data_IF_791123104622
#
_entry.id   IF_791123104622
#
_cell.length_a   1.000
_cell.length_b   1.000
_cell.length_c   1.000
_cell.angle_alpha   90.00
_cell.angle_beta   90.00
_cell.angle_gamma   90.00
#
_symmetry.space_group_name_H-M   'P 1'
#
loop_
_entity.id
_entity.type
_entity.pdbx_description
1 polymer ?
#
# COMPACT_ATOMS: atom_id res chain seq x y z
N UNK A 1 -23.03 85.34 -3.43
CA UNK A 1 -21.81 85.14 -3.99
C UNK A 1 -20.93 84.68 -3.02
N UNK A 2 -20.41 83.85 -2.51
CA UNK A 2 -18.72 83.40 -3.10
C UNK A 2 -18.10 82.69 -1.64
N UNK A 3 -17.66 81.55 -1.39
CA UNK A 3 -16.49 81.35 -1.95
C UNK A 3 -15.52 81.55 -0.23
N UNK A 4 -15.06 80.66 0.32
CA UNK A 4 -14.18 79.16 -0.17
C UNK A 4 -13.68 78.56 1.50
N UNK A 5 -14.22 76.91 0.91
CA UNK A 5 -13.21 75.98 1.44
C UNK A 5 -12.20 76.43 2.91
N UNK A 6 -12.16 75.31 3.18
CA UNK A 6 -10.87 73.91 3.80
C UNK A 6 -11.85 72.91 4.78
N UNK A 7 -12.08 71.42 4.00
CA UNK A 7 -12.62 70.63 4.75
C UNK A 7 -10.90 70.04 5.31
N UNK A 8 -11.02 69.20 6.27
CA UNK A 8 -9.84 68.23 6.62
C UNK A 8 -11.22 67.02 6.93
N UNK A 9 -10.03 65.56 6.31
CA UNK A 9 -10.59 64.52 6.20
C UNK A 9 -10.97 63.76 7.44
N UNK A 10 -11.95 63.56 7.31
CA UNK A 10 -12.41 62.54 8.72
C UNK A 10 -11.60 61.01 7.82
N UNK A 11 -11.03 60.57 8.91
CA UNK A 11 -10.36 59.61 9.18
C UNK A 11 -11.18 58.26 9.10
N UNK A 12 -11.89 57.17 7.62
CA UNK A 12 -12.19 56.51 7.63
C UNK A 12 -11.73 55.06 8.50
N UNK A 13 -12.44 54.59 9.27
CA UNK A 13 -11.63 52.91 9.99
C UNK A 13 -11.56 51.97 8.90
N UNK A 14 -9.94 51.91 8.50
CA UNK A 14 -9.51 50.70 8.01
C UNK A 14 -9.77 49.81 8.22
N UNK A 15 -10.77 48.90 6.93
CA UNK A 15 -10.97 47.85 7.14
C UNK A 15 -10.16 46.80 7.11
N UNK A 16 -9.55 45.96 8.72
CA UNK A 16 -8.68 45.14 8.66
C UNK A 16 -8.97 43.87 7.93
N UNK A 17 -8.94 43.74 6.19
CA UNK A 17 -9.12 42.38 5.52
C UNK A 17 -8.62 40.90 6.52
N UNK A 18 -9.17 40.58 7.07
CA UNK A 18 -9.41 39.67 7.68
C UNK A 18 -8.68 38.42 7.29
N UNK A 19 -7.70 38.43 6.09
CA UNK A 19 -7.11 36.90 5.56
C UNK A 19 -7.58 35.88 6.25
N UNK A 20 -8.96 35.26 6.12
CA UNK A 20 -9.17 33.79 6.78
C UNK A 20 -7.54 32.90 6.33
N UNK A 21 -6.83 32.12 7.21
CA UNK A 21 -6.21 31.29 7.07
C UNK A 21 -6.83 30.30 5.87
N UNK A 22 -6.38 30.00 4.58
CA UNK A 22 -7.39 29.32 3.84
C UNK A 22 -6.33 27.59 4.50
N UNK A 23 -7.62 26.77 4.68
CA UNK A 23 -7.83 25.33 5.22
C UNK A 23 -7.34 23.97 4.29
N UNK A 24 -6.17 23.39 4.18
CA UNK A 24 -5.94 22.23 3.22
C UNK A 24 -7.07 20.92 3.88
N UNK A 25 -7.89 20.34 3.43
CA UNK A 25 -8.22 18.93 4.28
C UNK A 25 -8.63 17.82 3.22
N UNK A 26 -8.38 16.68 4.03
CA UNK A 26 -8.30 15.12 3.67
C UNK A 26 -9.79 14.29 3.46
N UNK A 27 -9.41 13.62 2.16
CA UNK A 27 -10.66 13.00 2.26
C UNK A 27 -10.32 11.33 2.16
N UNK A 28 -11.06 10.79 3.10
CA UNK A 28 -11.09 8.79 3.01
C UNK A 28 -12.99 8.50 2.88
N UNK A 29 -13.01 7.71 2.06
CA UNK A 29 -14.26 6.65 2.39
C UNK A 29 -13.40 5.84 2.45
N UNK A 30 -13.73 4.52 4.04
CA UNK A 30 -13.26 3.60 4.12
C UNK A 30 -11.54 3.69 4.80
N UNK A 31 -11.56 3.23 5.77
CA UNK A 31 -10.02 3.34 6.65
C UNK A 31 -9.17 3.59 6.67
N UNK A 32 -8.52 4.58 6.97
CA UNK A 32 -7.74 4.32 8.51
C UNK A 32 -6.74 3.85 8.59
N UNK A 33 -5.88 3.56 7.43
CA UNK A 33 -4.45 2.48 7.00
C UNK A 33 -3.80 3.30 6.86
N UNK A 34 -2.48 3.17 6.69
CA UNK A 34 -1.20 3.91 6.80
C UNK A 34 -1.15 4.80 5.53
N UNK A 35 -1.65 4.92 4.45
CA UNK A 35 -1.54 6.10 3.37
C UNK A 35 -2.51 7.12 4.16
N UNK A 36 -3.66 7.08 5.12
CA UNK A 36 -4.30 8.47 5.20
C UNK A 36 -3.50 8.98 6.40
N UNK A 37 -3.14 7.92 7.32
CA UNK A 37 -2.95 8.16 8.53
C UNK A 37 -1.42 9.31 8.37
N UNK A 38 -0.54 8.78 7.54
CA UNK A 38 0.71 8.78 7.43
C UNK A 38 0.97 10.39 6.41
N UNK A 39 -0.33 10.34 5.90
CA UNK A 39 -0.08 11.65 5.24
C UNK A 39 -1.04 12.98 6.01
N UNK A 40 -1.93 12.68 7.16
CA UNK A 40 -3.05 13.58 7.95
C UNK A 40 -1.64 14.23 9.37
N UNK A 41 -0.59 13.01 9.21
CA UNK A 41 0.40 13.24 10.42
C UNK A 41 1.33 14.27 9.56
N UNK A 42 1.89 13.77 8.51
CA UNK A 42 3.31 14.39 7.69
C UNK A 42 2.62 16.29 7.82
N UNK A 43 1.03 16.36 6.95
CA UNK A 43 0.37 17.83 7.40
C UNK A 43 0.15 18.67 8.35
N UNK A 44 -0.29 17.68 9.43
CA UNK A 44 -0.30 18.63 10.85
C UNK A 44 0.84 18.60 11.75
N UNK A 45 2.08 17.64 11.37
CA UNK A 45 3.17 18.40 11.66
C UNK A 45 3.59 19.46 10.66
N UNK A 46 3.25 20.04 9.78
CA UNK A 46 3.81 20.58 8.98
C UNK A 46 2.96 22.16 9.37
N UNK A 47 1.58 22.16 10.09
CA UNK A 47 1.22 23.36 10.57
C UNK A 47 -0.29 23.83 9.97
N UNK A 48 -0.51 22.47 9.06
CA UNK A 48 -1.71 22.53 8.06
C UNK A 48 -2.75 22.18 8.47
N UNK A 49 -3.76 22.63 9.05
CA UNK A 49 -5.01 22.22 9.94
C UNK A 49 -5.13 21.15 8.58
N UNK A 50 -5.49 19.90 9.60
CA UNK A 50 -6.09 18.60 9.31
C UNK A 50 -7.17 17.54 10.03
N UNK A 51 -7.94 17.49 8.91
CA UNK A 51 -9.42 16.52 8.98
C UNK A 51 -8.84 15.07 8.26
N UNK A 52 -9.05 14.18 9.58
CA UNK A 52 -8.97 12.65 8.49
C UNK A 52 -10.34 11.83 8.71
N UNK A 53 -11.18 11.78 7.59
CA UNK A 53 -12.32 11.37 8.13
C UNK A 53 -12.07 9.69 8.05
N UNK A 54 -12.62 8.76 8.84
CA UNK A 54 -13.03 7.12 9.05
C UNK A 54 -14.51 6.90 9.61
N UNK A 55 -14.91 6.39 8.76
CA UNK A 55 -16.13 5.72 9.68
C UNK A 55 -15.79 4.79 10.22
N UNK A 56 -15.17 3.42 10.57
CA UNK A 56 -15.00 2.36 11.49
C UNK A 56 -13.33 2.19 11.74
N UNK A 57 -12.96 2.73 12.89
CA UNK A 57 -11.69 2.80 13.54
C UNK A 57 -11.43 1.57 13.92
N UNK A 58 -12.08 0.74 14.42
CA UNK A 58 -11.48 -0.37 14.82
C UNK A 58 -11.46 -1.87 13.40
N UNK A 59 -11.58 -1.53 12.50
CA UNK A 59 -12.08 -2.30 11.30
C UNK A 59 -10.65 -2.54 10.28
N UNK A 60 -9.92 -3.31 10.18
CA UNK A 60 -9.16 -3.32 9.71
C UNK A 60 -9.34 -3.72 8.34
N UNK A 61 -7.93 -3.49 7.36
CA UNK A 61 -8.18 -4.09 6.35
C UNK A 61 -8.00 -5.88 6.24
N UNK A 62 -7.95 -6.57 5.29
CA UNK A 62 -7.36 -7.55 5.49
C UNK A 62 -5.91 -7.71 5.22
N UNK A 63 -5.08 -8.52 5.60
CA UNK A 63 -3.98 -8.82 5.12
C UNK A 63 -3.18 -9.22 5.68
N UNK A 64 -2.10 -9.66 4.97
CA UNK A 64 -0.92 -11.04 5.66
C UNK A 64 0.40 -10.22 6.31
N UNK A 65 0.44 -9.06 6.56
CA UNK A 65 0.60 -7.80 7.97
C UNK A 65 2.20 -8.18 7.74
N UNK A 66 3.18 -8.73 6.83
CA UNK A 66 4.27 -8.64 6.64
C UNK A 66 4.70 -6.79 6.32
N UNK A 67 5.72 -5.96 6.71
CA UNK A 67 6.24 -4.99 6.56
C UNK A 67 7.64 -4.93 6.50
N UNK A 68 8.34 -4.14 6.12
CA UNK A 68 10.04 -4.11 5.56
C UNK A 68 10.56 -3.49 6.98
N UNK A 69 11.76 -4.04 6.99
CA UNK A 69 12.35 -3.37 8.16
C UNK A 69 12.59 -1.64 8.03
N UNK A 70 12.37 -0.90 6.69
CA UNK A 70 13.22 0.74 6.64
C UNK A 70 11.47 0.57 6.98
N UNK A 71 10.59 0.44 7.11
CA UNK A 71 9.15 0.88 7.58
C UNK A 71 9.35 0.92 9.09
N UNK A 72 9.81 0.30 10.06
CA UNK A 72 10.17 0.08 11.21
C UNK A 72 10.99 1.15 11.38
N UNK A 73 11.92 1.64 10.86
CA UNK A 73 12.86 2.80 11.12
C UNK A 73 11.97 4.14 10.51
N UNK A 74 11.67 3.96 9.30
CA UNK A 74 11.20 5.34 9.19
C UNK A 74 9.65 5.89 9.40
N UNK A 75 9.04 4.69 9.87
CA UNK A 75 7.89 5.41 10.66
C UNK A 75 7.62 4.83 12.36
N UNK A 76 9.10 4.80 12.41
CA UNK A 76 9.54 4.85 14.09
C UNK A 76 8.42 3.80 14.85
N UNK A 77 7.94 2.78 13.98
CA UNK A 77 6.97 1.55 14.64
C UNK A 77 7.53 1.27 16.47
N UNK A 78 7.20 1.26 17.20
CA UNK A 78 7.42 0.58 18.23
C UNK A 78 7.57 -0.77 18.33
N UNK A 79 8.86 -1.92 18.66
CA UNK A 79 8.73 -3.25 18.32
C UNK A 79 8.00 -3.99 19.08
N UNK A 80 7.70 -3.42 20.20
CA UNK A 80 6.55 -4.22 20.92
C UNK A 80 4.83 -4.72 19.61
N UNK A 81 5.43 -3.55 18.86
CA UNK A 81 3.69 -3.77 18.19
C UNK A 81 3.93 -5.23 16.86
N UNK A 82 5.50 -5.41 17.03
CA UNK A 82 5.76 -6.37 15.69
C UNK A 82 5.32 -7.90 16.91
N UNK A 83 4.03 -9.01 15.99
CA UNK A 83 3.80 -9.68 16.62
C UNK A 83 4.48 -11.21 16.43
N UNK A 84 5.58 -10.84 15.18
CA UNK A 84 6.18 -12.22 15.22
C UNK A 84 7.40 -11.68 14.47
N UNK A 85 8.70 -12.00 14.38
CA UNK A 85 9.92 -11.92 13.43
C UNK A 85 10.42 -13.16 12.51
N UNK A 86 10.24 -12.77 11.74
CA UNK A 86 9.65 -13.98 10.86
C UNK A 86 11.65 -13.66 9.83
N UNK A 87 12.15 -14.85 10.42
CA UNK A 87 13.80 -15.33 9.99
C UNK A 87 13.70 -16.41 8.89
N UNK A 88 12.80 -17.21 8.50
CA UNK A 88 12.97 -18.09 7.79
C UNK A 88 11.54 -18.27 6.95
N UNK A 89 11.87 -18.16 5.61
CA UNK A 89 10.41 -17.98 5.16
C UNK A 89 10.81 -19.76 4.04
N UNK A 90 9.20 -20.37 3.58
CA UNK A 90 9.74 -21.18 2.45
C UNK A 90 8.98 -20.68 1.27
N UNK A 91 9.16 -21.17 0.10
CA UNK A 91 8.84 -21.08 -1.06
C UNK A 91 8.77 -22.33 -1.54
N UNK A 92 7.27 -22.82 -1.89
CA UNK A 92 6.86 -24.09 -2.05
C UNK A 92 6.54 -24.30 -3.65
N UNK A 93 6.85 -24.91 -4.58
CA UNK A 93 6.29 -24.95 -5.83
C UNK A 93 5.01 -25.99 -6.46
N UNK A 94 4.70 -25.90 -7.37
CA UNK A 94 3.56 -26.75 -7.97
C UNK A 94 3.72 -28.12 -8.02
N UNK A 95 5.05 -28.84 -7.75
CA UNK A 95 5.22 -30.38 -7.40
C UNK A 95 5.67 -30.48 -6.38
N UNK A 96 5.82 -29.39 -4.95
CA UNK A 96 6.39 -28.99 -3.56
C UNK A 96 7.54 -29.51 -3.45
N UNK A 97 8.38 -29.11 -4.58
CA UNK A 97 9.54 -28.52 -4.29
C UNK A 97 9.65 -27.35 -3.05
N UNK A 98 10.62 -27.58 -2.22
CA UNK A 98 10.50 -26.45 -1.29
C UNK A 98 12.23 -26.12 -1.23
N UNK A 99 12.27 -24.67 -1.05
CA UNK A 99 13.30 -23.89 -1.17
C UNK A 99 13.02 -23.30 0.20
N UNK A 100 13.76 -23.24 1.07
CA UNK A 100 14.50 -22.34 2.12
C UNK A 100 14.97 -20.78 1.85
N UNK A 101 14.80 -20.53 1.81
CA UNK A 101 14.74 -18.43 1.65
C UNK A 101 14.45 -18.00 2.90
N UNK A 102 15.98 -17.11 3.26
CA UNK A 102 16.63 -16.32 4.18
C UNK A 102 17.15 -16.54 5.29
N UNK A 103 17.21 -18.30 5.32
CA UNK A 103 18.04 -18.67 6.66
C UNK A 103 19.75 -18.73 6.35
N UNK A 104 20.22 -18.33 5.32
CA UNK A 104 21.26 -18.31 5.08
C UNK A 104 22.05 -16.57 4.20
N UNK A 105 20.47 -16.31 4.14
CA UNK A 105 20.90 -14.76 3.27
C UNK A 105 20.32 -13.61 3.99
N UNK A 106 19.24 -13.34 5.34
CA UNK A 106 19.38 -12.61 6.42
C UNK A 106 20.26 -12.31 7.08
N UNK A 107 21.11 -11.30 7.31
CA UNK A 107 21.58 -10.91 8.49
C UNK A 107 21.41 -11.03 9.44
N UNK A 108 22.28 -11.29 10.91
CA UNK A 108 21.55 -11.82 12.25
C UNK A 108 20.35 -11.06 12.62
N UNK A 109 20.74 -9.19 12.66
CA UNK A 109 19.44 -8.69 13.20
C UNK A 109 18.70 -8.15 11.58
N UNK A 110 18.62 -9.05 11.01
CA UNK A 110 17.11 -8.80 10.11
C UNK A 110 15.90 -9.60 10.16
N UNK A 111 15.13 -9.03 10.16
CA UNK A 111 13.89 -10.49 10.05
C UNK A 111 12.81 -9.24 9.13
N UNK A 112 11.49 -10.58 8.93
CA UNK A 112 10.56 -9.25 8.32
C UNK A 112 9.26 -9.65 9.30
N UNK A 113 9.15 -8.66 9.87
CA UNK A 113 8.53 -7.90 11.10
C UNK A 113 7.06 -8.31 10.56
N UNK A 114 6.21 -8.99 11.34
CA UNK A 114 4.72 -9.38 10.60
C UNK A 114 4.11 -8.86 11.90
N UNK A 115 2.38 -8.30 11.88
CA UNK A 115 1.85 -7.11 12.12
C UNK A 115 0.54 -7.31 12.10
N UNK A 116 -0.31 -7.44 13.17
CA UNK A 116 -1.95 -7.41 12.68
C UNK A 116 -2.03 -5.75 12.58
N UNK A 117 -2.74 -5.25 11.63
CA UNK A 117 -3.10 -4.54 10.58
C UNK A 117 -4.31 -3.73 11.59
N UNK A 118 -4.87 -3.57 12.53
CA UNK A 118 -5.55 -3.32 13.38
C UNK A 118 -4.82 -2.68 14.57
N UNK A 119 -3.72 -2.91 14.39
CA UNK A 119 -2.34 -2.33 16.13
C UNK A 119 -1.44 -1.45 15.26
N UNK A 120 -1.20 -1.70 13.32
CA UNK A 120 -0.62 -0.55 12.76
C UNK A 120 -1.25 0.33 12.38
N UNK A 121 -2.42 0.58 11.81
CA UNK A 121 -3.47 1.42 11.58
C UNK A 121 -4.14 2.08 12.49
N UNK A 122 -4.20 1.67 14.14
CA UNK A 122 -4.24 2.50 14.97
C UNK A 122 -3.14 3.12 15.63
N UNK A 123 -1.93 2.42 15.37
CA UNK A 123 -0.71 3.22 15.55
C UNK A 123 -0.61 4.49 15.04
N UNK A 124 -0.71 4.56 13.68
CA UNK A 124 -0.86 5.36 12.59
C UNK A 124 -1.54 6.44 12.99
N UNK A 125 -2.53 5.72 12.90
CA UNK A 125 -3.95 7.16 13.66
C UNK A 125 -3.56 8.16 14.85
N UNK A 126 -3.55 7.30 15.24
CA UNK A 126 -2.88 7.79 16.82
C UNK A 126 -1.66 9.14 17.01
N UNK A 127 -1.01 8.40 16.25
CA UNK A 127 0.26 9.99 15.93
C UNK A 127 -0.02 10.65 14.72
N UNK A 128 -1.27 11.04 13.81
CA UNK A 128 -1.64 11.92 13.57
C UNK A 128 -2.46 12.76 13.76
N UNK A 129 -3.15 12.10 15.18
CA UNK A 129 -3.29 12.99 15.91
C UNK A 129 -2.94 13.31 16.96
N UNK A 130 -2.08 13.11 17.61
CA UNK A 130 -1.35 13.59 18.43
C UNK A 130 -0.32 15.41 17.87
N UNK A 131 0.28 14.69 16.32
CA UNK A 131 0.73 15.91 15.45
C UNK A 131 -0.34 17.01 15.37
N UNK A 132 -1.55 16.55 16.01
CA UNK A 132 -3.20 17.47 15.72
C UNK A 132 -3.56 17.13 14.70
N UNK A 133 -4.07 16.20 13.71
CA UNK A 133 -4.89 16.31 12.77
C UNK A 133 -6.57 15.71 13.62
N UNK A 134 -7.71 16.34 13.07
CA UNK A 134 -8.72 16.04 13.71
C UNK A 134 -8.86 14.63 12.79
N UNK A 135 -9.16 13.90 14.09
CA UNK A 135 -10.29 12.45 13.59
C UNK A 135 -11.84 13.11 13.86
N UNK A 136 -12.62 12.66 12.11
CA UNK A 136 -13.85 13.03 12.03
C UNK A 136 -14.57 11.43 11.82
N UNK A 137 -15.21 10.73 12.74
CA UNK A 137 -15.94 9.56 12.35
C UNK A 137 -16.63 9.16 11.80
N UNK A 138 -16.49 9.73 10.57
CA UNK A 138 -17.59 10.12 9.40
C UNK A 138 -17.63 8.74 8.04
N UNK A 139 -18.40 8.89 7.42
CA UNK A 139 -18.65 7.97 6.29
C UNK A 139 -18.71 9.24 5.08
N UNK A 140 -17.83 9.14 4.08
CA UNK A 140 -18.11 10.23 2.97
C UNK A 140 -19.09 9.94 2.21
N UNK A 141 -19.59 10.70 1.04
CA UNK A 141 -20.72 10.64 0.57
C UNK A 141 -20.49 10.78 -0.75
N UNK A 142 -20.27 11.90 -0.65
CA UNK A 142 -20.09 12.99 -1.95
C UNK A 142 -19.05 14.16 -1.57
N UNK A 143 -18.17 14.24 -3.03
CA UNK A 143 -17.31 15.87 -3.41
C UNK A 143 -18.16 16.60 -4.04
N UNK A 144 -17.63 18.04 -3.99
CA UNK A 144 -18.74 18.99 -4.54
C UNK A 144 -16.93 19.03 -5.37
N UNK A 145 -16.97 19.05 -6.76
CA UNK A 145 -15.75 20.11 -7.50
C UNK A 145 -16.11 21.24 -7.25
N UNK A 146 -15.27 22.11 -7.20
CA UNK A 146 -15.37 23.79 -7.51
C UNK A 146 -15.31 24.04 -9.25
N UNK A 147 -16.21 24.98 -9.47
CA UNK A 147 -16.13 25.63 -11.10
C UNK A 147 -14.80 26.23 -10.82
N UNK A 148 -14.15 27.04 -10.12
CA UNK A 148 -13.05 28.21 -10.28
C UNK A 148 -11.73 27.45 -9.12
N UNK A 149 -10.92 27.52 -9.56
CA UNK A 149 -9.78 26.83 -9.30
C UNK A 149 -9.64 27.83 -8.21
N UNK A 150 -9.98 28.67 -7.79
CA UNK A 150 -9.81 29.24 -6.72
C UNK A 150 -10.76 28.96 -5.19
N UNK A 151 -12.22 28.34 -5.30
CA UNK A 151 -12.99 28.01 -4.55
C UNK A 151 -12.61 26.40 -3.72
N UNK A 152 -13.13 26.69 -2.49
CA UNK A 152 -13.00 25.51 -1.90
C UNK A 152 -13.73 24.28 -2.05
N UNK A 153 -13.20 22.78 -1.91
CA UNK A 153 -14.02 21.31 -2.50
C UNK A 153 -15.16 21.13 -1.61
N UNK A 154 -15.81 21.19 -1.42
CA UNK A 154 -17.06 20.55 -0.76
C UNK A 154 -17.27 19.27 -0.13
N UNK A 155 -17.26 18.76 0.44
CA UNK A 155 -16.96 17.44 1.57
C UNK A 155 -18.64 16.74 1.56
N UNK A 156 -19.26 16.28 1.69
CA UNK A 156 -20.52 15.81 2.06
C UNK A 156 -20.48 14.83 2.76
N UNK A 157 -20.31 14.45 4.03
CA UNK A 157 -20.27 13.58 4.97
C UNK A 157 -21.54 13.11 5.45
N UNK A 158 -21.81 11.80 6.57
CA UNK A 158 -22.35 11.35 7.19
C UNK A 158 -22.21 10.85 8.32
N UNK A 159 -22.54 11.74 9.54
CA UNK A 159 -22.39 10.69 11.07
C UNK A 159 -24.08 10.52 11.47
N UNK A 160 -24.12 8.92 11.91
CA UNK A 160 -25.50 8.82 12.91
C UNK A 160 -26.75 9.24 11.89
N UNK A 161 -26.58 8.85 10.80
CA UNK A 161 -27.57 9.79 9.69
C UNK A 161 -27.49 10.87 9.36
N UNK A 162 -27.35 11.70 10.26
CA UNK A 162 -26.96 13.29 10.05
C UNK A 162 -26.47 13.66 8.92
N UNK A 163 -26.37 14.43 7.65
CA UNK A 163 -25.87 15.27 6.69
C UNK A 163 -24.83 15.85 7.14
N UNK A 164 -23.75 16.21 7.14
CA UNK A 164 -22.61 17.67 7.62
C UNK A 164 -21.68 17.79 5.67
N UNK A 165 -21.07 19.23 5.99
CA UNK A 165 -20.48 19.57 5.22
C UNK A 165 -19.30 19.87 5.42
N UNK A 166 -18.25 19.87 4.74
CA UNK A 166 -16.74 20.43 5.30
C UNK A 166 -16.07 21.18 4.28
N UNK A 167 -15.69 22.43 3.97
CA UNK A 167 -15.04 22.83 2.90
C UNK A 167 -13.85 22.51 3.33
N UNK A 168 -12.95 22.46 1.90
CA UNK A 168 -11.53 22.47 1.96
C UNK A 168 -10.98 22.43 0.79
N UNK A 169 -9.57 22.61 0.68
CA UNK A 169 -8.62 23.55 -0.22
C UNK A 169 -8.54 22.77 -1.23
N UNK A 170 -7.73 21.24 0.02
CA UNK A 170 -6.57 20.34 -0.94
C UNK A 170 -7.30 18.84 -0.47
N UNK A 171 -7.46 17.99 -1.50
CA UNK A 171 -7.99 16.81 -1.14
C UNK A 171 -7.17 15.41 -1.46
N UNK A 172 -6.43 14.64 -0.91
CA UNK A 172 -5.68 13.51 -0.75
C UNK A 172 -6.64 12.37 -0.79
N UNK A 173 -6.72 11.31 -1.39
CA UNK A 173 -7.16 10.44 -1.35
C UNK A 173 -6.76 9.10 -0.89
N UNK A 174 -6.93 8.87 0.22
CA UNK A 174 -6.52 7.49 1.01
C UNK A 174 -7.37 6.45 0.80
N UNK A 175 -8.51 6.50 0.29
CA UNK A 175 -9.82 5.72 0.58
C UNK A 175 -9.42 4.59 -0.01
N UNK A 176 -8.18 3.59 -0.26
CA UNK A 176 -8.67 2.21 -0.49
C UNK A 176 -9.08 1.82 -2.21
N UNK A 177 -8.85 0.70 -2.53
CA UNK A 177 -9.18 -0.19 -3.67
C UNK A 177 -10.45 0.50 -4.45
N UNK A 178 -11.35 0.81 -3.31
CA UNK A 178 -12.15 1.24 -4.24
C UNK A 178 -12.88 2.49 -3.93
N UNK A 179 -11.72 3.51 -4.03
CA UNK A 179 -12.02 5.13 -4.18
C UNK A 179 -12.97 5.82 -4.56
N UNK A 180 -13.72 6.46 -3.86
CA UNK A 180 -15.11 7.56 -4.56
C UNK A 180 -13.80 8.76 -4.83
N UNK A 181 -12.77 9.26 -4.25
CA UNK A 181 -12.07 10.28 -4.47
C UNK A 181 -11.73 9.57 -6.28
N UNK A 182 -11.04 8.61 -6.32
CA UNK A 182 -10.43 8.38 -8.25
C UNK A 182 -11.73 8.93 -8.87
N UNK A 183 -13.26 7.87 -8.43
CA UNK A 183 -14.43 8.29 -8.97
C UNK A 183 -14.45 9.67 -9.94
N UNK A 184 -14.68 10.57 -8.34
CA UNK A 184 -15.16 11.92 -8.45
C UNK A 184 -14.06 12.82 -9.85
N UNK A 185 -13.30 12.66 -9.19
CA UNK A 185 -11.52 12.89 -10.17
C UNK A 185 -11.69 12.25 -11.81
N UNK A 186 -12.33 11.30 -12.06
CA UNK A 186 -12.41 10.33 -13.21
C UNK A 186 -10.87 9.82 -13.40
N UNK A 187 -10.28 9.67 -12.41
CA UNK A 187 -8.95 8.78 -12.42
C UNK A 187 -8.59 7.67 -13.04
N UNK A 188 -9.39 7.30 -13.86
CA UNK A 188 -9.50 5.62 -15.02
C UNK A 188 -9.35 4.54 -13.97
N UNK A 189 -9.66 3.70 -14.26
CA UNK A 189 -9.83 2.22 -13.56
C UNK A 189 -8.53 1.68 -13.96
N UNK A 190 -8.14 0.63 -12.92
CA UNK A 190 -7.19 -0.31 -12.88
C UNK A 190 -7.53 -1.38 -12.96
N UNK A 191 -6.71 -2.57 -12.81
CA UNK A 191 -6.81 -4.30 -12.96
C UNK A 191 -7.02 -4.34 -10.82
N UNK A 192 -7.48 -4.90 -10.85
CA UNK A 192 -7.79 -5.68 -9.20
C UNK A 192 -7.44 -6.94 -9.24
N UNK A 193 -6.35 -7.68 -8.20
CA UNK A 193 -6.65 -9.22 -7.54
C UNK A 193 -8.05 -9.03 -6.62
N UNK A 194 -8.41 -10.04 -6.71
CA UNK A 194 -8.84 -10.71 -5.03
C UNK A 194 -7.99 -11.31 -4.39
N UNK A 195 -8.23 -11.08 -2.97
CA UNK A 195 -7.02 -11.68 -1.85
C UNK A 195 -8.17 -12.40 -0.88
N UNK A 196 -8.21 -12.99 -0.68
CA UNK A 196 -8.86 -14.22 0.20
C UNK A 196 -8.25 -14.73 1.45
N UNK A 197 -8.41 -14.66 2.69
CA UNK A 197 -7.73 -15.56 3.89
C UNK A 197 -8.35 -16.23 5.02
N UNK A 198 -8.17 -16.90 5.58
CA UNK A 198 -8.71 -17.02 6.85
C UNK A 198 -7.89 -16.68 7.67
N UNK A 199 -8.10 -15.90 9.00
CA UNK A 199 -7.38 -16.41 9.74
C UNK A 199 -7.85 -17.54 10.92
N UNK A 200 -6.33 -18.46 11.00
CA UNK A 200 -6.47 -19.73 11.97
C UNK A 200 -5.74 -19.68 13.18
N UNK A 201 -6.42 -19.63 14.12
CA UNK A 201 -6.00 -20.01 15.95
C UNK A 201 -5.33 -21.23 15.55
N UNK A 202 -4.04 -21.29 15.82
CA UNK A 202 -3.46 -22.69 16.00
C UNK A 202 -3.42 -23.59 17.38
N UNK A 203 -3.35 -24.64 17.96
CA UNK A 203 -2.74 -24.79 19.16
C UNK A 203 -0.91 -25.00 19.25
N UNK A 204 -0.74 -24.37 20.23
CA UNK A 204 0.28 -23.82 20.49
C UNK A 204 1.32 -24.56 20.08
N UNK A 205 1.67 -25.92 20.75
CA UNK A 205 2.59 -27.02 19.60
C UNK A 205 2.77 -26.64 17.80
N UNK A 206 1.88 -26.07 17.34
CA UNK A 206 1.55 -26.25 15.90
C UNK A 206 1.90 -24.26 15.56
N UNK A 207 1.64 -23.70 17.09
CA UNK A 207 2.10 -22.07 16.50
C UNK A 207 3.87 -22.12 16.67
N UNK A 208 4.22 -23.45 17.31
CA UNK A 208 5.84 -22.95 17.68
C UNK A 208 6.56 -23.04 16.15
N UNK A 209 5.89 -24.03 15.22
CA UNK A 209 6.49 -24.49 14.13
C UNK A 209 6.62 -23.02 13.44
N UNK A 210 5.61 -22.12 13.32
CA UNK A 210 5.54 -20.90 12.53
C UNK A 210 6.04 -19.50 13.08
N UNK A 211 6.79 -20.05 14.72
CA UNK A 211 6.96 -18.82 15.53
C UNK A 211 8.36 -17.63 14.40
N UNK A 212 9.04 -17.85 13.57
CA UNK A 212 10.03 -17.47 12.69
C UNK A 212 9.59 -17.98 11.60
N UNK A 213 8.51 -18.72 11.37
CA UNK A 213 8.79 -19.04 9.89
C UNK A 213 7.24 -18.81 8.97
N UNK A 214 7.57 -18.34 7.65
CA UNK A 214 6.41 -17.62 6.91
C UNK A 214 6.52 -18.53 5.22
N UNK A 215 5.12 -19.13 5.10
CA UNK A 215 5.54 -19.60 4.04
C UNK A 215 4.35 -19.52 2.60
N UNK A 216 5.44 -19.60 1.37
CA UNK A 216 4.69 -18.96 0.12
C UNK A 216 4.70 -19.99 -0.46
N UNK A 217 3.36 -20.24 -1.44
CA UNK A 217 2.74 -21.40 -2.48
C UNK A 217 2.60 -20.82 -3.91
N UNK A 218 3.25 -21.08 -4.57
CA UNK A 218 2.80 -21.08 -5.87
C UNK A 218 2.19 -22.37 -6.97
N UNK A 219 1.27 -22.48 -7.86
CA UNK A 219 0.80 -23.10 -8.40
C UNK A 219 -0.62 -23.18 -8.22
N UNK A 220 -1.00 -23.45 -9.95
CA UNK A 220 -2.67 -23.29 -10.49
C UNK A 220 -3.42 -23.69 -9.53
N UNK A 221 -2.91 -24.96 -8.86
CA UNK A 221 -4.14 -25.39 -7.47
C UNK A 221 -4.48 -24.55 -6.68
N UNK A 222 -3.92 -23.73 -5.92
CA UNK A 222 -3.97 -22.25 -5.27
C UNK A 222 -3.96 -21.21 -5.66
N UNK A 223 -3.40 -21.15 -6.99
CA UNK A 223 -3.63 -19.35 -7.72
C UNK A 223 -2.78 -19.18 -8.81
N UNK A 224 -3.61 -19.21 -9.91
CA UNK A 224 -3.43 -19.11 -11.21
C UNK A 224 -2.41 -17.97 -11.46
N UNK A 225 -2.74 -16.87 -10.77
CA UNK A 225 -1.32 -15.64 -11.47
C UNK A 225 -1.35 -15.54 -10.15
N UNK A 226 -1.25 -15.34 -9.04
CA UNK A 226 -0.51 -15.26 -7.93
C UNK A 226 0.30 -15.99 -7.24
N UNK A 227 0.09 -16.17 -5.96
CA UNK A 227 0.46 -17.05 -4.74
C UNK A 227 -0.76 -16.81 -3.76
N UNK A 228 -0.49 -18.22 -2.84
CA UNK A 228 -0.58 -18.40 -1.55
C UNK A 228 0.10 -18.36 -0.22
N UNK A 229 -0.60 -17.82 1.27
CA UNK A 229 0.27 -17.99 1.79
C UNK A 229 0.01 -18.66 3.29
N UNK A 230 1.20 -18.51 4.06
CA UNK A 230 0.85 -18.86 5.67
C UNK A 230 1.81 -17.74 6.26
N UNK A 231 0.94 -16.91 6.88
CA UNK A 231 2.19 -15.97 7.30
C UNK A 231 1.29 -15.73 8.91
N UNK A 232 2.54 -15.89 10.31
CA UNK A 232 2.50 -16.42 11.45
C UNK A 232 1.81 -14.96 12.06
N UNK A 233 0.93 -14.53 12.63
CA UNK A 233 0.80 -13.62 14.04
C UNK A 233 1.08 -14.06 15.62
N UNK A 234 0.41 -13.10 16.16
CA UNK A 234 0.43 -13.20 17.61
C UNK A 234 -0.11 -14.83 18.00
N UNK A 235 -1.07 -15.56 17.17
CA UNK A 235 -1.68 -16.69 18.49
C UNK A 235 -2.59 -16.94 17.51
N UNK A 236 -2.27 -16.93 15.84
CA UNK A 236 -3.01 -17.50 14.25
C UNK A 236 -1.97 -17.06 13.45
N UNK A 237 -2.59 -18.03 12.51
CA UNK A 237 -1.40 -17.94 11.14
C UNK A 237 -2.86 -17.48 10.18
N UNK A 238 -1.80 -16.25 9.34
CA UNK A 238 -3.33 -15.90 7.93
C UNK A 238 -3.08 -17.32 7.19
N UNK A 239 -4.04 -17.98 6.68
CA UNK A 239 -3.71 -18.94 5.48
C UNK A 239 -4.81 -18.41 4.32
N UNK A 240 -4.05 -17.80 3.15
CA UNK A 240 -4.57 -16.84 1.91
C UNK A 240 -4.24 -17.59 0.91
N UNK A 241 -4.90 -16.68 -0.34
CA UNK A 241 -4.50 -16.90 -1.54
C UNK A 241 -5.08 -15.35 -2.27
N UNK A 242 -4.31 -15.20 -3.41
CA UNK A 242 -5.18 -14.30 -4.08
C UNK A 242 -5.01 -14.66 -5.85
N UNK A 243 -5.87 -13.92 -6.44
CA UNK A 243 -5.95 -14.11 -7.96
C UNK A 243 -6.44 -12.72 -8.78
N UNK A 244 -6.15 -12.31 -9.95
CA UNK A 244 -6.44 -11.34 -10.93
C UNK A 244 -7.79 -12.10 -11.79
N UNK A 245 -7.48 -13.11 -12.21
CA UNK A 245 -8.22 -13.76 -13.92
C UNK A 245 -9.26 -14.47 -13.01
N UNK A 246 -8.97 -15.57 -11.74
CA UNK A 246 -9.80 -16.58 -11.50
C UNK A 246 -10.90 -16.21 -10.10
N UNK A 247 -11.06 -15.08 -10.34
CA UNK A 247 -11.93 -14.23 -9.00
C UNK A 247 -13.02 -14.67 -8.89
N UNK A 248 -13.63 -15.84 -9.68
CA UNK A 248 -14.86 -16.92 -9.00
C UNK A 248 -14.53 -17.77 -8.53
N UNK A 249 -13.33 -18.42 -8.72
CA UNK A 249 -12.65 -19.50 -7.92
C UNK A 249 -12.31 -19.43 -7.42
N UNK A 250 -12.04 -18.33 -6.32
CA UNK A 250 -11.32 -17.76 -4.92
C UNK A 250 -11.35 -18.73 -3.97
N UNK A 251 -12.51 -19.36 -4.06
CA UNK A 251 -12.86 -20.37 -2.64
C UNK A 251 -12.42 -21.30 -2.88
N UNK A 252 -12.43 -22.31 -4.44
CA UNK A 252 -11.24 -23.28 -4.91
C UNK A 252 -9.82 -23.11 -4.54
N UNK A 253 -9.44 -22.03 -5.05
CA UNK A 253 -8.46 -22.05 -4.51
C UNK A 253 -7.91 -21.70 -3.30
N UNK A 254 -8.61 -21.09 -2.09
CA UNK A 254 -8.25 -21.15 -0.66
C UNK A 254 -8.65 -22.42 -0.02
N UNK A 255 -9.41 -23.51 -1.01
CA UNK A 255 -9.22 -24.82 -0.47
C UNK A 255 -8.22 -25.93 -0.89
N UNK A 256 -7.95 -25.27 -2.25
CA UNK A 256 -6.06 -25.79 -2.52
C UNK A 256 -5.26 -25.95 -1.60
N UNK A 257 -4.99 -24.24 -1.15
CA UNK A 257 -3.90 -24.26 -0.06
C UNK A 257 -4.55 -24.83 1.16
N UNK A 258 -5.65 -24.58 1.62
CA UNK A 258 -6.09 -25.50 3.07
C UNK A 258 -5.69 -26.62 3.01
N UNK A 259 -5.57 -27.72 1.64
CA UNK A 259 -5.45 -28.66 1.24
C UNK A 259 -3.93 -29.63 1.34
N UNK A 260 -2.63 -28.44 0.91
CA UNK A 260 -1.45 -28.27 1.23
C UNK A 260 -1.09 -28.05 2.42
N UNK A 261 -1.76 -27.57 3.31
CA UNK A 261 -1.25 -27.16 4.47
C UNK A 261 -2.35 -27.97 5.83
N UNK A 262 -3.17 -29.05 5.41
CA UNK A 262 -3.69 -29.71 6.04
C UNK A 262 -3.26 -30.68 7.40
N UNK A 263 -2.23 -30.94 7.04
CA UNK A 263 -1.25 -31.62 8.06
C UNK A 263 -0.73 -30.32 9.52
N UNK A 264 -0.52 -29.27 8.28
CA UNK A 264 0.23 -27.63 9.60
C UNK A 264 -0.94 -27.09 10.15
N UNK A 265 -1.98 -27.21 9.36
CA UNK A 265 -3.26 -26.54 10.39
C UNK A 265 -4.01 -27.21 10.94
N UNK A 266 -3.77 -28.61 11.48
CA UNK A 266 -4.39 -29.67 12.18
C UNK A 266 -4.90 -29.34 13.56
N UNK A 267 -6.04 -29.56 13.97
CA UNK A 267 -6.89 -29.16 15.55
C UNK A 267 -7.00 -27.43 15.33
N UNK A 268 -6.38 -26.71 13.96
CA UNK A 268 -6.77 -25.54 13.55
C UNK A 268 -8.08 -24.71 14.01
N UNK A 269 -8.50 -23.64 14.59
CA UNK A 269 -9.86 -23.17 14.51
C UNK A 269 -9.97 -22.04 13.45
N UNK A 270 -10.95 -21.52 12.43
CA UNK A 270 -10.74 -20.29 11.53
C UNK A 270 -11.32 -19.61 12.83
N UNK A 271 -10.78 -18.64 12.75
CA UNK A 271 -11.75 -17.32 13.70
C UNK A 271 -11.99 -15.93 12.94
N UNK A 272 -11.89 -15.77 11.69
CA UNK A 272 -11.90 -14.82 10.27
C UNK A 272 -11.74 -15.41 9.14
N UNK A 273 -12.72 -15.12 8.35
CA UNK A 273 -12.76 -15.10 7.08
C UNK A 273 -12.75 -13.65 6.37
N UNK A 274 -11.95 -13.56 5.67
CA UNK A 274 -11.64 -11.85 5.01
C UNK A 274 -11.66 -12.01 3.78
N UNK A 275 -11.37 -11.02 2.53
CA UNK A 275 -11.47 -10.82 1.25
C UNK A 275 -11.36 -9.50 0.83
N UNK A 276 -10.60 -9.35 0.17
CA UNK A 276 -10.18 -7.67 -0.14
C UNK A 276 -9.84 -7.03 -1.77
N UNK A 277 -10.34 -6.45 -2.44
CA UNK A 277 -9.59 -6.09 -3.63
C UNK A 277 -8.30 -5.73 -3.70
N UNK A 278 -6.88 -5.98 -4.47
CA UNK A 278 -5.72 -5.22 -4.64
C UNK A 278 -5.06 -5.13 -5.53
N UNK A 279 -5.25 -3.78 -5.69
CA UNK A 279 -5.35 -2.96 -7.24
C UNK A 279 -3.70 -2.76 -7.37
N UNK A 280 -3.63 -3.71 -9.06
CA UNK A 280 -1.99 -4.21 -8.98
C UNK A 280 -1.19 -3.43 -10.05
N UNK A 281 -2.01 -2.24 -10.19
CA UNK A 281 -1.25 -1.10 -11.45
C UNK A 281 -1.62 0.39 -10.30
N UNK A 282 -0.86 1.16 -11.03
CA UNK A 282 -1.84 2.77 -10.62
C UNK A 282 -1.96 3.07 -11.72
N UNK A 283 -3.15 3.91 -11.07
CA UNK A 283 -3.83 4.31 -12.02
C UNK A 283 -3.90 5.59 -13.07
N UNK A 284 -4.18 5.56 -14.51
CA UNK A 284 -3.61 6.27 -15.66
C UNK A 284 -3.86 8.00 -14.48
N UNK A 285 -4.48 8.79 -14.13
CA UNK A 285 -4.33 9.75 -13.38
C UNK A 285 -4.56 9.39 -11.77
N UNK A 286 -3.29 10.40 -11.23
CA UNK A 286 -2.68 10.22 -9.63
C UNK A 286 -3.24 11.43 -8.89
N UNK A 287 -3.16 12.52 -9.90
CA UNK A 287 -3.41 13.85 -9.69
C UNK A 287 -4.34 14.64 -10.65
N UNK A 288 -5.53 15.37 -9.79
CA UNK A 288 -6.09 15.92 -10.83
C UNK A 288 -6.43 17.28 -10.01
N UNK A 289 -6.43 18.98 -10.10
CA UNK A 289 -6.91 19.72 -9.89
C UNK A 289 -6.04 19.66 -8.26
N UNK A 290 -6.95 20.24 -7.05
CA UNK A 290 -5.93 20.02 -5.94
C UNK A 290 -6.05 18.59 -5.29
N UNK A 291 -6.28 17.56 -6.40
CA UNK A 291 -6.79 16.05 -5.56
C UNK A 291 -5.45 15.56 -6.34
N UNK A 292 -5.24 14.73 -5.04
CA UNK A 292 -3.95 13.39 -5.10
C UNK A 292 -4.64 12.07 -4.56
N UNK A 293 -4.12 11.33 -5.16
CA UNK A 293 -4.29 9.93 -4.34
C UNK A 293 -3.02 9.45 -4.19
N UNK A 294 -3.26 8.40 -2.93
CA UNK A 294 -2.05 8.02 -2.54
C UNK A 294 -2.61 5.96 -1.54
N UNK A 295 -1.26 5.41 -1.70
CA UNK A 295 -1.64 4.13 -1.55
C UNK A 295 -2.74 3.31 -2.20
N UNK A 296 -3.41 2.52 -2.32
CA UNK A 296 -4.54 1.50 -2.93
C UNK A 296 -5.02 2.40 -3.67
N UNK A 297 -5.70 3.61 -3.46
CA UNK A 297 -6.57 4.86 -4.19
C UNK A 297 -5.92 4.97 -5.45
N UNK A 298 -4.50 5.16 -5.28
CA UNK A 298 -3.55 5.40 -6.54
C UNK A 298 -3.16 4.06 -7.47
N UNK A 299 -3.20 3.19 -6.48
CA UNK A 299 -2.58 1.73 -7.28
C UNK A 299 -1.19 1.42 -7.01
N UNK A 300 -1.05 1.96 -5.76
CA UNK A 300 0.80 2.03 -5.37
C UNK A 300 1.22 0.22 -4.69
N UNK A 301 0.22 -0.95 -5.12
CA UNK A 301 0.87 -1.82 -4.49
C UNK A 301 0.89 -2.99 -5.45
N UNK A 302 2.52 -3.45 -4.81
CA UNK A 302 3.67 -3.45 -5.99
C UNK A 302 2.93 -5.47 -6.41
N UNK A 303 3.26 -5.87 -7.79
CA UNK A 303 3.28 -6.80 -8.55
C UNK A 303 4.18 -7.71 -7.82
N UNK A 304 3.78 -9.19 -8.26
CA UNK A 304 4.92 -10.31 -7.48
C UNK A 304 4.54 -10.71 -6.57
N UNK A 305 4.81 -9.39 -5.00
CA UNK A 305 4.78 -9.55 -4.21
C UNK A 305 3.61 -9.19 -3.11
N UNK A 306 2.61 -8.68 -3.90
CA UNK A 306 1.43 -8.35 -3.24
C UNK A 306 1.76 -6.75 -2.28
N UNK A 307 2.38 -6.33 -1.58
CA UNK A 307 3.24 -5.26 -0.96
C UNK A 307 2.43 -4.44 -1.08
N UNK A 308 1.32 -3.49 -0.37
CA UNK A 308 1.17 -2.34 -0.22
C UNK A 308 1.04 -1.68 1.33
N UNK A 309 1.35 -1.99 2.19
CA UNK A 309 1.91 -1.88 3.39
C UNK A 309 2.72 -0.28 3.59
N UNK A 310 4.00 -0.64 3.05
CA UNK A 310 5.05 0.18 3.13
C UNK A 310 4.79 1.53 1.97
N UNK A 311 3.95 0.77 1.21
CA UNK A 311 4.32 1.78 -0.26
C UNK A 311 2.90 2.48 0.20
N UNK A 312 1.69 2.75 0.93
CA UNK A 312 0.64 2.96 1.31
C UNK A 312 1.40 4.20 1.90
N UNK A 313 1.47 3.83 3.23
CA UNK A 313 2.52 4.54 4.23
C UNK A 313 2.93 5.59 3.78
N UNK A 314 4.56 5.63 2.67
CA UNK A 314 5.09 6.49 2.06
C UNK A 314 4.49 7.45 1.41
N UNK A 315 3.64 6.70 0.21
CA UNK A 315 3.14 7.71 -0.25
C UNK A 315 1.94 8.50 0.05
N UNK A 316 1.45 8.28 1.10
CA UNK A 316 0.51 9.02 1.97
C UNK A 316 1.90 10.67 2.80
N UNK A 317 2.73 10.04 3.45
CA UNK A 317 3.82 10.80 4.31
C UNK A 317 4.38 11.80 2.49
N UNK A 318 5.08 11.10 1.95
CA UNK A 318 5.57 11.95 0.85
C UNK A 318 4.38 12.80 0.45
N UNK A 319 2.73 12.80 0.35
CA UNK A 319 2.09 13.67 -0.26
C UNK A 319 1.81 14.80 0.41
N UNK A 320 1.70 14.24 1.86
CA UNK A 320 1.89 15.16 2.81
C UNK A 320 3.01 16.84 2.78
N UNK A 321 4.26 15.85 2.97
CA UNK A 321 5.38 16.78 2.97
C UNK A 321 5.07 17.30 1.51
N UNK A 322 4.63 17.07 0.33
CA UNK A 322 4.61 17.93 -0.79
C UNK A 322 3.97 18.98 -0.49
N UNK A 323 2.43 18.52 -0.15
CA UNK A 323 1.80 19.59 0.03
C UNK A 323 2.40 20.67 1.17
N UNK A 324 2.69 20.75 2.35
CA UNK A 324 3.40 21.51 3.50
C UNK A 324 4.43 21.97 2.27
N UNK A 325 5.51 21.46 1.66
CA UNK A 325 6.60 22.73 0.87
C UNK A 325 6.04 23.05 0.15
N UNK A 326 5.08 22.38 -0.94
CA UNK A 326 4.53 23.76 -2.27
C UNK A 326 3.73 24.81 -1.29
N UNK A 327 2.81 24.33 -0.49
CA UNK A 327 1.70 25.62 0.59
C UNK A 327 2.96 26.27 1.16
N UNK A 328 3.94 26.21 1.17
CA UNK A 328 5.03 27.10 2.60
C UNK A 328 4.52 27.45 3.99
N UNK A 329 3.82 25.67 4.61
CA UNK A 329 3.08 25.73 6.12
C UNK A 329 1.86 25.38 5.81
N UNK A 330 1.39 26.16 4.32
CA UNK A 330 -0.37 26.27 4.98
C UNK A 330 -0.56 28.21 4.22
N UNK A 331 0.42 28.88 4.22
CA UNK A 331 0.69 29.98 3.71
C UNK A 331 0.08 30.40 2.10
N UNK A 332 -0.24 29.68 1.70
CA UNK A 332 -0.59 29.59 0.05
C UNK A 332 -1.30 28.37 -0.12
N UNK A 333 -2.05 28.87 -1.23
CA UNK A 333 -3.01 27.43 -1.81
C UNK A 333 -2.35 26.94 -3.09
N UNK A 334 -2.08 25.70 -3.01
CA UNK A 334 -1.27 24.73 -4.27
C UNK A 334 -1.91 24.91 -5.61
N UNK A 335 -1.50 24.62 -6.59
CA UNK A 335 -2.46 24.02 -7.55
C UNK A 335 -1.96 22.55 -8.13
N UNK A 336 -2.60 21.89 -9.02
CA UNK A 336 -2.71 20.84 -9.63
C UNK A 336 -0.92 19.99 -10.08
N UNK A 337 -0.15 21.44 -10.36
CA UNK A 337 0.80 21.41 -11.32
C UNK A 337 2.12 21.44 -9.52
N UNK A 338 1.74 22.20 -8.62
CA UNK A 338 2.71 21.54 -7.18
C UNK A 338 2.16 20.49 -6.91
N UNK A 339 1.17 19.56 -6.96
CA UNK A 339 1.16 18.50 -6.47
C UNK A 339 1.84 17.45 -7.45
N UNK A 340 1.92 17.60 -8.79
CA UNK A 340 2.46 17.29 -10.05
C UNK A 340 4.37 16.86 -9.32
N UNK A 341 4.66 18.21 -8.71
CA UNK A 341 5.74 18.42 -9.06
C UNK A 341 6.46 18.02 -7.39
N UNK A 342 5.85 18.71 -6.16
CA UNK A 342 6.58 18.21 -5.27
C UNK A 342 5.75 16.52 -4.41
N UNK A 343 5.00 15.65 -5.04
CA UNK A 343 4.92 14.32 -4.88
C UNK A 343 4.33 13.86 -5.91
N UNK A 344 4.06 14.10 -6.87
CA UNK A 344 3.91 12.94 -8.48
C UNK A 344 5.17 12.53 -8.77
N UNK A 345 5.91 13.80 -9.28
CA UNK A 345 7.13 13.54 -10.21
C UNK A 345 8.25 12.58 -9.10
N UNK A 346 8.46 13.00 -7.76
CA UNK A 346 9.14 12.22 -6.89
C UNK A 346 8.48 11.14 -6.47
N UNK A 347 7.49 10.45 -6.49
CA UNK A 347 6.70 9.42 -6.25
C UNK A 347 7.38 8.58 -7.57
N UNK A 348 7.26 8.82 -8.82
CA UNK A 348 7.67 8.44 -9.88
C UNK A 348 8.87 8.21 -10.03
N UNK A 349 10.24 9.67 -9.42
CA UNK A 349 11.21 9.04 -9.76
C UNK A 349 11.84 8.21 -8.81
N UNK A 350 11.33 8.05 -7.69
CA UNK A 350 11.69 6.77 -6.73
C UNK A 350 11.72 5.42 -7.00
N UNK A 351 10.06 5.32 -7.61
CA UNK A 351 9.62 4.01 -7.58
C UNK A 351 9.11 3.47 -8.87
N UNK A 352 9.29 4.49 -9.76
CA UNK A 352 8.35 3.49 -11.08
C UNK A 352 9.27 2.63 -11.51
N UNK A 353 10.38 2.76 -11.20
CA UNK A 353 11.54 1.53 -12.21
C UNK A 353 11.32 -0.06 -11.13
N UNK A 354 11.02 0.09 -9.86
CA UNK A 354 10.67 -1.17 -9.09
C UNK A 354 9.21 -1.38 -9.27
N UNK A 355 8.27 -0.53 -9.87
CA UNK A 355 7.24 -0.96 -9.96
C UNK A 355 6.96 -2.20 -11.47
N UNK A 356 8.26 -1.22 -12.48
CA UNK A 356 8.07 -2.15 -14.03
C UNK A 356 8.86 -3.12 -13.90
N UNK A 357 9.79 -3.58 -12.72
CA UNK A 357 10.75 -4.51 -12.49
C UNK A 357 9.64 -5.66 -12.08
N UNK A 358 9.05 -5.49 -10.82
CA UNK A 358 8.07 -6.12 -10.12
C UNK A 358 6.60 -6.80 -11.34
N UNK A 359 6.03 -5.91 -12.20
CA UNK A 359 4.96 -6.36 -13.17
C UNK A 359 5.82 -7.20 -14.49
N UNK A 360 7.18 -6.90 -14.50
CA UNK A 360 7.84 -7.58 -15.82
C UNK A 360 8.24 -9.06 -14.37
N UNK A 361 8.56 -9.32 -13.77
CA UNK A 361 8.55 -10.29 -12.88
C UNK A 361 7.29 -11.49 -12.93
N UNK A 362 6.31 -10.58 -12.56
CA UNK A 362 5.05 -11.09 -12.48
C UNK A 362 4.74 -12.02 -13.31
N UNK A 363 4.88 -10.96 -14.83
CA UNK A 363 4.46 -11.87 -16.27
C UNK A 363 5.67 -13.17 -16.66
N UNK A 364 6.52 -13.06 -16.29
CA UNK A 364 7.86 -14.21 -16.60
C UNK A 364 7.24 -15.39 -15.31
N UNK A 365 7.13 -15.17 -14.44
CA UNK A 365 7.11 -16.24 -13.29
C UNK A 365 5.88 -16.80 -13.28
N UNK A 366 4.77 -16.32 -13.44
CA UNK A 366 3.22 -16.53 -13.14
C UNK A 366 2.42 -16.64 -13.89
N UNK A 367 2.99 -16.73 -14.89
CA UNK A 367 1.65 -17.43 -16.28
C UNK A 367 1.75 -19.21 -16.51
N UNK A 368 2.33 -19.81 -16.11
CA UNK A 368 2.58 -21.01 -15.98
C UNK A 368 3.20 -22.08 -14.97
N UNK A 369 3.12 -22.79 -14.02
CA UNK A 369 3.55 -24.11 -13.53
C UNK A 369 4.76 -24.52 -13.58
N UNK A 370 4.77 -24.49 -14.96
CA UNK A 370 6.67 -24.25 -15.16
C UNK A 370 7.41 -23.63 -14.82
N UNK A 371 6.82 -22.20 -15.32
CA UNK A 371 7.36 -20.88 -15.05
C UNK A 371 7.64 -20.57 -13.24
N UNK A 372 6.84 -21.12 -12.05
CA UNK A 372 6.66 -21.11 -11.43
C UNK A 372 7.89 -22.04 -10.25
N UNK A 373 7.91 -23.42 -11.18
CA UNK A 373 8.79 -24.36 -10.90
C UNK A 373 10.52 -23.43 -10.68
N UNK A 374 10.65 -22.71 -12.54
CA UNK A 374 11.87 -22.24 -12.29
C UNK A 374 12.09 -21.16 -11.78
N UNK A 375 10.90 -20.11 -10.71
CA UNK A 375 10.98 -19.22 -10.05
C UNK A 375 10.92 -20.06 -8.68
N UNK A 376 10.93 -21.25 -7.92
CA UNK A 376 11.23 -21.61 -7.09
C UNK A 376 12.42 -22.08 -6.76
N UNK A 377 13.39 -22.80 -8.28
CA UNK A 377 14.69 -22.94 -8.17
C UNK A 377 15.63 -21.76 -8.02
N UNK A 378 15.31 -20.75 -8.91
CA UNK A 378 16.13 -19.73 -9.04
C UNK A 378 15.81 -19.14 -7.43
N UNK A 379 14.86 -18.97 -6.93
CA UNK A 379 15.25 -18.67 -5.54
C UNK A 379 15.87 -19.07 -4.06
N UNK A 380 16.44 -20.92 -5.00
CA UNK A 380 17.50 -21.77 -4.29
C UNK A 380 18.68 -21.15 -4.65
N UNK A 381 19.04 -19.95 -4.88
CA UNK A 381 20.41 -19.41 -5.19
C UNK A 381 20.59 -18.01 -4.15
N UNK A 382 21.56 -18.35 -3.12
CA UNK A 382 21.71 -17.61 -2.41
C UNK A 382 21.86 -16.00 -2.94
N UNK A 383 22.34 -16.12 -3.62
CA UNK A 383 22.77 -14.86 -4.25
C UNK A 383 20.98 -14.12 -4.88
N UNK A 384 20.76 -14.49 -5.47
CA UNK A 384 19.04 -14.20 -5.77
C UNK A 384 18.38 -13.96 -4.23
N UNK A 385 18.31 -14.96 -3.03
CA UNK A 385 17.66 -14.33 -1.97
C UNK A 385 18.46 -12.96 -1.33
N UNK A 386 19.83 -12.74 -1.46
CA UNK A 386 20.26 -11.62 -0.95
C UNK A 386 19.45 -10.47 -1.48
N UNK A 387 19.87 -10.58 -2.66
CA UNK A 387 19.34 -9.48 -3.60
C UNK A 387 17.80 -9.04 -3.72
N UNK A 388 17.02 -10.31 -3.27
CA UNK A 388 15.86 -9.90 -2.67
C UNK A 388 15.04 -9.24 -1.56
N UNK A 389 15.99 -10.05 -0.68
CA UNK A 389 15.70 -9.11 0.50
C UNK A 389 16.67 -7.89 1.22
N UNK A 390 17.75 -7.69 0.32
CA UNK A 390 18.26 -6.21 0.04
C UNK A 390 17.61 -5.09 -0.35
N UNK A 391 16.61 -5.83 -1.36
CA UNK A 391 15.77 -4.75 -2.06
C UNK A 391 14.19 -4.93 -1.10
N UNK A 392 13.81 -5.70 -1.20
CA UNK A 392 12.60 -5.80 0.09
C UNK A 392 12.78 -5.18 1.22
N UNK A 393 13.86 -5.72 2.21
CA UNK A 393 13.86 -4.89 3.48
C UNK A 393 14.08 -3.26 3.48
N UNK A 394 14.57 -2.65 2.76
CA UNK A 394 15.06 -1.41 2.51
C UNK A 394 14.80 -0.47 1.20
N UNK A 395 14.21 -1.63 0.54
CA UNK A 395 13.13 -0.67 -0.32
C UNK A 395 14.03 0.03 -1.77
N UNK A 396 15.16 -0.38 -1.24
CA UNK A 396 16.47 0.30 -3.00
C UNK A 396 16.80 -1.09 -3.56
N UNK A 397 16.90 -0.67 -5.06
CA UNK A 397 17.29 -1.37 -5.76
C UNK A 397 18.75 -1.90 -5.08
N UNK A 398 19.12 -3.29 -5.07
CA UNK A 398 20.37 -3.62 -4.68
C UNK A 398 21.48 -3.70 -5.19
N UNK A 399 22.57 -3.30 -4.92
CA UNK A 399 23.83 -2.99 -5.80
C UNK A 399 24.12 -4.28 -6.68
N UNK A 400 23.42 -4.66 -7.37
CA UNK A 400 24.05 -5.76 -8.40
C UNK A 400 25.62 -6.11 -8.55
N UNK A 401 26.50 -7.06 -8.40
CA UNK A 401 28.00 -7.42 -8.68
C UNK A 401 27.28 -7.86 -10.51
N UNK A 402 28.27 -7.02 -11.31
CA UNK A 402 27.67 -7.19 -13.26
C UNK A 402 28.04 -9.16 -13.51
N UNK A 403 28.82 -9.62 -12.53
CA UNK A 403 29.19 -11.23 -13.23
C UNK A 403 28.03 -12.13 -12.16
N UNK A 404 27.33 -11.71 -11.27
CA UNK A 404 27.05 -12.44 -10.37
C UNK A 404 25.32 -12.15 -11.16
N UNK A 405 25.15 -11.08 -11.80
CA UNK A 405 23.60 -10.81 -12.39
C UNK A 405 24.01 -11.06 -13.65
N UNK A 406 24.94 -11.62 -14.49
CA UNK A 406 24.96 -12.45 -15.78
C UNK A 406 24.60 -14.23 -15.40
N UNK A 407 25.08 -14.49 -14.53
CA UNK A 407 25.02 -16.08 -13.77
C UNK A 407 23.70 -16.13 -13.58
N UNK A 408 23.10 -14.82 -12.96
CA UNK A 408 21.49 -15.26 -12.49
C UNK A 408 20.61 -14.99 -13.94
N UNK A 409 20.68 -14.58 -14.46
CA UNK A 409 20.25 -14.16 -15.99
C UNK A 409 20.37 -15.54 -16.39
N UNK A 410 21.66 -16.22 -16.70
CA UNK A 410 22.24 -17.39 -17.35
C UNK A 410 21.20 -18.60 -16.90
N UNK A 411 21.41 -18.70 -15.68
CA UNK A 411 20.59 -19.74 -14.25
C UNK A 411 19.13 -19.44 -14.52
N UNK A 412 18.77 -18.26 -14.58
CA UNK A 412 17.03 -18.17 -14.84
C UNK A 412 17.22 -18.57 -16.17
N UNK A 413 17.59 -18.64 -17.21
CA UNK A 413 17.45 -18.93 -18.76
C UNK A 413 17.26 -20.09 -18.52
N UNK A 414 18.65 -21.08 -18.19
CA UNK A 414 18.43 -22.32 -18.00
C UNK A 414 17.63 -23.14 -17.29
N UNK A 415 17.02 -22.71 -16.37
CA UNK A 415 16.07 -23.09 -15.24
C UNK A 415 14.94 -23.02 -16.26
N UNK A 416 14.24 -22.27 -16.90
CA UNK A 416 13.32 -21.78 -17.87
C UNK A 416 13.41 -22.98 -19.23
N UNK A 417 14.43 -23.51 -19.43
CA UNK A 417 14.47 -23.92 -20.78
C UNK A 417 14.58 -25.59 -19.86
N UNK A 418 15.11 -26.16 -18.38
CA UNK A 418 14.62 -26.97 -18.07
C UNK A 418 13.42 -27.00 -18.20
N UNK A 419 12.35 -26.43 -18.03
CA UNK A 419 11.04 -26.12 -17.23
C UNK A 419 10.46 -25.90 -18.85
N UNK A 420 11.43 -26.37 -20.05
CA UNK A 420 10.17 -26.13 -21.09
C UNK A 420 9.67 -25.07 -21.53
N UNK A 421 10.18 -23.89 -20.90
CA UNK A 421 9.04 -22.81 -21.43
C UNK A 421 10.09 -22.02 -22.43
N UNK A 422 11.44 -21.39 -22.73
CA UNK A 422 11.76 -20.99 -23.68
C UNK A 422 11.53 -21.88 -24.81
N UNK A 423 10.77 -21.52 -25.53
CA UNK A 423 10.23 -21.91 -26.70
C UNK A 423 8.84 -21.91 -27.47
N UNK A 424 8.19 -21.43 -26.52
CA UNK A 424 6.93 -20.76 -26.47
C UNK A 424 6.60 -19.36 -26.75
N UNK A 425 7.24 -18.74 -26.11
CA UNK A 425 6.71 -17.34 -25.77
C UNK A 425 7.84 -16.40 -26.82
N UNK A 426 9.01 -17.11 -27.88
CA UNK A 426 9.23 -16.60 -29.17
C UNK A 426 8.36 -15.98 -29.82
N UNK A 427 6.74 -16.57 -30.22
CA UNK A 427 5.73 -16.33 -30.96
C UNK A 427 4.78 -15.29 -30.46
N UNK A 428 4.84 -14.47 -29.23
CA UNK A 428 4.35 -13.93 -28.51
C UNK A 428 5.10 -12.69 -28.90
N UNK A 429 6.30 -12.14 -29.51
CA UNK A 429 7.08 -11.11 -29.36
C UNK A 429 7.03 -10.29 -30.58
N UNK A 430 6.66 -11.24 -32.09
CA UNK A 430 5.94 -10.55 -33.04
C UNK A 430 4.64 -9.90 -33.28
N UNK A 431 3.77 -9.82 -32.58
CA UNK A 431 2.91 -9.14 -33.10
C UNK A 431 2.43 -7.74 -32.43
#
# INVERSE_FOLDING_TARGET
MAASQLQNPLKTPSSQLSIKKHKPCFLKPRRGGPAGSSAAEALASGGIETFLFERSPSTAKPCGGAIPLCMVDEFSIPHHLIDRHVTKMKIISPSNLTVDFGSKSLRAHESIPMLRREVLDAFLRNRAESAGAQLIPSLVTHLEIPSSSLSPYIIHHTVNNSRKTLAVDVIVGADGANSKVAKFIKAGNYTCAIAFQERIRLPDEKMEYYQNLAEMYVGNDVSPDFYAWVFPKCDHVAVGTGTVCGKQDIKMYQQGIKQRVKNKIKGGKVIKVEAHPIPEHPRPVRVRGRVALVGDAAGYVTKCSGEGIYFAAKSGRMCGEGIVRASEGGEWMISEDDLKREYLMEWDKKYVSTFRFLDLLQRVFYGSNEAREALVEVCGSEYVQRMTFDSYLYKKLAKGDGWEDLKMVFATFGSLMRCKIVGRDMAAFNL
#
